data_IF_072787307523
#
_entry.id   IF_072787307523
#
_cell.length_a   1.000
_cell.length_b   1.000
_cell.length_c   1.000
_cell.angle_alpha   90.00
_cell.angle_beta   90.00
_cell.angle_gamma   90.00
#
_symmetry.space_group_name_H-M   'P 1'
#
loop_
_entity.id
_entity.type
_entity.pdbx_description
1 polymer ?
#
# COMPACT_ATOMS: atom_id res chain seq x y z
N UNK A 1 11.37 -7.67 -14.15
CA UNK A 1 12.51 -7.47 -14.74
C UNK A 1 13.53 -7.56 -13.95
N UNK A 2 13.55 -6.33 -13.15
CA UNK A 2 15.24 -5.99 -12.40
C UNK A 2 15.64 -7.51 -11.23
N UNK A 3 15.08 -8.69 -11.28
CA UNK A 3 15.10 -9.61 -10.64
C UNK A 3 16.01 -10.97 -11.26
N UNK A 4 17.19 -11.14 -10.95
CA UNK A 4 17.92 -11.93 -11.67
C UNK A 4 17.65 -13.63 -12.29
N UNK A 5 17.32 -13.96 -11.20
CA UNK A 5 15.89 -15.41 -10.42
C UNK A 5 14.84 -15.28 -10.42
N UNK A 6 14.46 -14.28 -11.18
CA UNK A 6 12.63 -14.17 -11.23
C UNK A 6 12.10 -14.41 -10.34
N UNK A 7 12.23 -13.99 -9.11
CA UNK A 7 11.67 -14.46 -7.95
C UNK A 7 10.75 -13.65 -7.78
N UNK A 8 10.12 -12.74 -8.69
CA UNK A 8 8.68 -11.53 -8.95
C UNK A 8 8.76 -11.38 -10.32
N UNK A 9 7.32 -11.64 -10.82
CA UNK A 9 6.63 -11.85 -11.81
C UNK A 9 5.40 -11.35 -11.90
N UNK A 10 4.43 -10.64 -12.82
CA UNK A 10 3.27 -10.79 -13.17
C UNK A 10 2.51 -11.87 -13.31
N UNK A 11 1.44 -12.48 -12.44
CA UNK A 11 0.46 -12.86 -13.37
C UNK A 11 -0.56 -12.87 -14.17
N UNK A 12 -1.38 -13.66 -14.71
CA UNK A 12 -2.13 -13.49 -15.96
C UNK A 12 -3.51 -12.13 -15.10
N UNK A 13 -3.59 -12.09 -14.06
CA UNK A 13 -4.74 -11.50 -13.51
C UNK A 13 -4.30 -10.07 -13.08
N UNK A 14 -2.80 -10.26 -13.23
CA UNK A 14 -2.02 -8.16 -13.04
C UNK A 14 -1.67 -8.27 -11.70
N UNK A 15 -1.39 -8.96 -10.74
CA UNK A 15 -0.63 -9.12 -9.57
C UNK A 15 0.63 -9.15 -9.82
N UNK A 16 1.18 -8.23 -9.14
CA UNK A 16 2.81 -8.68 -9.16
C UNK A 16 2.77 -9.60 -7.93
N UNK A 17 3.78 -10.83 -7.88
CA UNK A 17 3.43 -12.26 -7.03
C UNK A 17 4.98 -12.21 -6.65
N UNK A 18 5.44 -12.29 -5.47
CA UNK A 18 6.75 -12.20 -5.01
C UNK A 18 6.73 -14.28 -4.45
N UNK A 19 7.51 -15.17 -5.25
CA UNK A 19 7.90 -16.12 -4.59
C UNK A 19 9.32 -16.13 -3.83
N UNK A 20 8.44 -16.17 -2.67
CA UNK A 20 9.51 -15.78 -1.77
C UNK A 20 11.12 -16.76 -1.52
N UNK A 21 10.39 -18.23 -1.77
CA UNK A 21 11.65 -19.66 -1.47
C UNK A 21 12.97 -19.17 -2.79
N UNK A 22 12.57 -18.40 -3.93
CA UNK A 22 12.97 -18.40 -5.23
C UNK A 22 14.02 -16.70 -5.16
N UNK A 23 13.71 -15.86 -3.95
CA UNK A 23 14.46 -14.81 -3.48
C UNK A 23 15.79 -15.26 -3.20
N UNK A 24 17.24 -14.56 -3.92
CA UNK A 24 18.23 -15.02 -3.40
C UNK A 24 19.17 -13.50 -2.86
N UNK A 25 18.07 -12.31 -2.12
CA UNK A 25 18.18 -11.71 -1.40
C UNK A 25 19.43 -10.14 -2.27
N UNK A 26 19.58 -10.32 -3.86
CA UNK A 26 20.09 -9.20 -3.69
C UNK A 26 19.46 -7.60 -3.82
N UNK A 27 18.11 -7.33 -3.01
CA UNK A 27 17.91 -6.25 -3.09
C UNK A 27 17.38 -5.20 -4.20
N UNK A 28 18.17 -5.46 -5.80
CA UNK A 28 17.52 -4.80 -6.41
C UNK A 28 16.00 -4.15 -7.06
N UNK A 29 15.83 -5.35 -6.50
CA UNK A 29 13.76 -4.85 -6.71
C UNK A 29 13.38 -3.98 -5.55
N UNK A 30 14.24 -3.64 -4.46
CA UNK A 30 13.80 -2.64 -3.72
C UNK A 30 14.05 -1.78 -4.28
N UNK A 31 15.63 -0.95 -4.89
CA UNK A 31 15.97 0.19 -5.52
C UNK A 31 15.78 0.51 -6.51
N UNK A 32 14.88 -0.62 -7.40
CA UNK A 32 13.76 -0.46 -8.68
C UNK A 32 12.80 -0.03 -8.39
N UNK A 33 12.20 -0.23 -7.17
CA UNK A 33 10.57 -0.04 -6.62
C UNK A 33 10.47 1.67 -6.31
N UNK A 34 9.95 2.32 -7.16
CA UNK A 34 9.58 4.36 -7.24
C UNK A 34 8.87 4.49 -5.70
N UNK A 35 8.26 3.31 -5.14
CA UNK A 35 7.29 3.17 -3.95
C UNK A 35 8.31 3.00 -2.92
N UNK A 36 9.19 1.87 -2.79
CA UNK A 36 9.95 1.75 -1.68
C UNK A 36 9.30 1.00 -1.04
N UNK A 37 8.35 0.17 -1.35
CA UNK A 37 6.97 -1.01 -0.69
C UNK A 37 7.53 -2.06 -0.54
N UNK A 38 8.96 -2.43 -0.94
CA UNK A 38 9.75 -3.80 -0.67
C UNK A 38 9.92 -3.95 0.41
N UNK A 39 9.84 -4.67 1.24
CA UNK A 39 10.47 -5.03 2.73
C UNK A 39 11.80 -6.18 2.49
N UNK A 40 12.75 -6.06 3.14
CA UNK A 40 13.67 -6.68 3.15
C UNK A 40 13.75 -7.34 4.74
N UNK A 41 13.98 -8.73 4.94
CA UNK A 41 14.22 -9.47 5.62
C UNK A 41 15.74 -9.58 6.21
N UNK A 42 16.60 -8.60 7.29
CA UNK A 42 17.76 -8.53 7.05
C UNK A 42 18.10 -9.74 8.04
N UNK A 43 17.14 -9.89 8.92
CA UNK A 43 17.60 -11.30 10.49
C UNK A 43 16.64 -11.96 10.40
N UNK A 44 16.81 -12.71 10.98
CA UNK A 44 15.79 -13.83 11.16
C UNK A 44 14.97 -13.60 12.49
N UNK A 45 13.66 -12.65 11.89
CA UNK A 45 12.85 -12.22 12.65
C UNK A 45 11.67 -13.09 13.17
N UNK A 46 11.77 -14.22 12.13
CA UNK A 46 11.19 -15.40 12.99
C UNK A 46 11.47 -16.07 13.58
N UNK A 47 13.02 -16.45 13.74
CA UNK A 47 13.29 -17.71 14.53
C UNK A 47 14.00 -17.10 15.89
N UNK A 48 13.85 -15.70 15.82
CA UNK A 48 14.87 -15.18 16.71
C UNK A 48 14.34 -14.40 17.64
N UNK A 49 14.04 -13.51 18.95
CA UNK A 49 13.80 -12.43 19.77
C UNK A 49 14.51 -11.43 19.21
N UNK A 50 13.81 -10.21 19.55
CA UNK A 50 14.64 -9.17 18.55
C UNK A 50 15.31 -8.47 19.05
N UNK A 51 15.91 -8.45 20.57
CA UNK A 51 17.10 -8.19 20.93
C UNK A 51 17.94 -9.12 21.01
N UNK A 52 18.03 -10.42 20.02
CA UNK A 52 19.45 -11.20 19.94
C UNK A 52 19.42 -11.18 18.84
N UNK A 53 19.31 -10.23 17.74
CA UNK A 53 19.19 -10.75 16.01
C UNK A 53 20.68 -10.84 15.46
N UNK A 54 21.64 -10.25 16.12
CA UNK A 54 22.87 -10.55 15.81
C UNK A 54 23.55 -12.02 16.14
N UNK A 55 22.77 -12.60 16.73
CA UNK A 55 23.17 -13.68 17.33
C UNK A 55 24.20 -14.91 16.09
N UNK A 56 24.85 -15.34 16.26
CA UNK A 56 25.52 -16.12 15.40
C UNK A 56 24.82 -17.34 14.05
N UNK A 57 25.25 -17.80 13.28
CA UNK A 57 24.02 -19.20 12.57
C UNK A 57 24.15 -20.43 13.51
N UNK A 58 25.29 -20.16 14.15
CA UNK A 58 24.84 -21.79 15.11
C UNK A 58 24.56 -21.33 16.78
N UNK A 59 23.80 -20.72 16.69
CA UNK A 59 22.87 -20.02 17.85
C UNK A 59 21.63 -20.27 17.87
N UNK A 60 20.95 -21.08 19.07
CA UNK A 60 19.48 -21.67 18.92
C UNK A 60 18.71 -21.01 18.51
N UNK A 61 17.82 -21.74 17.31
CA UNK A 61 16.52 -21.53 16.74
C UNK A 61 15.52 -21.63 17.45
N UNK A 62 14.67 -20.86 17.10
CA UNK A 62 13.32 -21.30 17.43
C UNK A 62 12.62 -19.96 18.29
N UNK A 63 10.99 -20.31 17.78
CA UNK A 63 10.11 -19.64 18.09
C UNK A 63 9.13 -20.04 19.11
N UNK A 64 8.56 -19.55 20.58
CA UNK A 64 7.70 -19.66 20.87
C UNK A 64 6.64 -20.39 20.75
N UNK A 65 5.81 -21.75 20.92
CA UNK A 65 5.13 -22.40 20.55
C UNK A 65 3.52 -21.63 20.46
N UNK A 66 3.43 -20.60 21.17
CA UNK A 66 2.55 -20.00 21.25
C UNK A 66 2.38 -18.65 19.76
N UNK A 67 3.77 -18.11 19.86
CA UNK A 67 3.93 -17.11 18.51
C UNK A 67 3.89 -18.21 17.04
N UNK A 68 3.82 -19.40 17.10
CA UNK A 68 3.87 -20.47 15.52
C UNK A 68 2.35 -19.93 15.41
N UNK A 69 1.28 -20.36 16.53
CA UNK A 69 -0.16 -20.68 16.54
C UNK A 69 -0.46 -19.40 15.98
N UNK A 70 0.05 -17.94 16.53
CA UNK A 70 -0.78 -16.87 16.03
C UNK A 70 -0.27 -16.87 14.36
N UNK A 71 0.52 -17.31 13.62
CA UNK A 71 0.81 -17.18 12.38
C UNK A 71 -0.18 -17.71 11.44
N UNK A 72 -0.79 -17.01 10.56
CA UNK A 72 -1.70 -17.75 9.21
C UNK A 72 -1.06 -19.10 8.61
N UNK A 73 -1.19 -20.47 8.75
CA UNK A 73 -0.89 -21.29 7.93
C UNK A 73 -1.15 -20.79 6.33
N UNK A 74 -2.03 -20.63 5.62
CA UNK A 74 -2.15 -20.26 4.34
C UNK A 74 -0.90 -19.49 3.70
N UNK A 75 -0.27 -18.90 4.79
CA UNK A 75 0.88 -17.70 4.35
C UNK A 75 2.90 -17.82 4.90
N UNK A 76 3.37 -17.88 3.65
CA UNK A 76 4.76 -18.39 4.28
C UNK A 76 5.35 -17.18 4.79
N UNK A 77 5.75 -18.04 6.09
CA UNK A 77 5.99 -17.63 7.03
C UNK A 77 8.17 -17.43 6.78
N UNK A 78 8.49 -16.29 6.24
CA UNK A 78 10.11 -15.92 5.51
C UNK A 78 11.07 -16.30 6.64
N UNK A 79 12.68 -16.64 5.67
CA UNK A 79 13.39 -16.66 6.07
C UNK A 79 13.94 -15.20 6.12
N UNK A 80 15.16 -15.44 6.94
CA UNK A 80 16.12 -13.67 6.60
C UNK A 80 16.50 -14.26 4.77
N UNK A 81 16.71 -13.04 4.64
CA UNK A 81 17.56 -12.71 3.24
C UNK A 81 16.32 -12.78 2.08
N UNK A 82 15.49 -12.68 2.37
CA UNK A 82 14.18 -12.49 1.49
C UNK A 82 13.42 -11.15 1.70
N UNK A 83 13.00 -10.87 -0.11
CA UNK A 83 12.35 -9.59 0.02
C UNK A 83 10.64 -10.29 -0.18
N UNK A 84 10.40 -9.18 0.73
CA UNK A 84 8.53 -9.45 0.87
C UNK A 84 7.66 -7.88 0.31
N UNK A 85 7.04 -7.90 0.01
CA UNK A 85 6.02 -6.65 -0.47
C UNK A 85 4.37 -6.98 0.32
N UNK A 86 3.46 -6.24 -0.41
CA UNK A 86 1.92 -6.43 -0.18
C UNK A 86 1.82 -7.42 -1.64
N UNK A 87 0.79 -8.57 -1.17
CA UNK A 87 0.43 -9.16 -2.46
C UNK A 87 -1.08 -9.45 -2.78
N UNK A 88 -1.84 -8.11 -2.17
CA UNK A 88 -3.11 -8.07 -1.98
C UNK A 88 -3.78 -9.32 -1.72
N UNK A 89 -3.26 -10.07 -0.23
CA UNK A 89 -3.61 -11.37 0.29
C UNK A 89 -4.14 -12.10 -0.65
N UNK A 90 -2.72 -12.33 -1.74
CA UNK A 90 -2.90 -13.42 -2.33
C UNK A 90 -3.43 -15.03 -1.97
N UNK A 91 -3.06 -14.96 -0.36
CA UNK A 91 -3.83 -16.35 0.00
C UNK A 91 -5.60 -16.62 0.15
N UNK A 92 -6.03 -15.22 0.07
CA UNK A 92 -7.21 -15.23 -0.06
C UNK A 92 -7.89 -15.13 -1.43
N UNK A 93 -7.25 -14.59 -2.09
CA UNK A 93 -7.39 -14.39 -3.68
C UNK A 93 -8.01 -16.32 -4.09
N UNK A 94 -6.61 -17.10 -3.76
CA UNK A 94 -6.47 -18.40 -4.01
C UNK A 94 -7.29 -19.04 -3.41
N UNK A 95 -8.09 -18.97 -1.93
CA UNK A 95 -8.74 -19.71 -1.34
C UNK A 95 -10.30 -19.07 -1.75
N UNK A 96 -10.94 -18.03 -2.26
CA UNK A 96 -11.56 -17.48 -2.98
C UNK A 96 -12.01 -18.40 -4.27
N UNK A 97 -10.96 -18.13 -4.92
CA UNK A 97 -11.05 -18.54 -6.49
C UNK A 97 -10.98 -20.78 -6.15
N UNK A 98 -10.32 -21.28 -5.34
CA UNK A 98 -10.73 -22.53 -4.91
C UNK A 98 -12.39 -22.85 -5.02
N UNK A 99 -12.47 -22.18 -3.81
CA UNK A 99 -13.77 -22.16 -3.59
C UNK A 99 -15.22 -22.16 -4.58
N UNK A 100 -14.51 -21.06 -5.42
CA UNK A 100 -15.51 -20.81 -6.46
C UNK A 100 -15.60 -22.62 -7.68
N UNK A 101 -14.40 -22.41 -7.89
CA UNK A 101 -14.28 -23.71 -8.27
C UNK A 101 -15.00 -24.97 -8.34
N UNK A 102 -14.70 -25.17 -6.91
CA UNK A 102 -15.58 -26.16 -5.95
C UNK A 102 -17.21 -25.78 -6.04
N UNK A 103 -17.27 -24.80 -5.76
CA UNK A 103 -19.06 -24.52 -6.34
C UNK A 103 -19.50 -24.52 -7.61
N UNK A 104 -18.51 -24.70 -8.11
CA UNK A 104 -18.67 -24.59 -9.75
C UNK A 104 -18.79 -26.13 -10.54
N UNK A 105 -17.98 -27.35 -9.84
CA UNK A 105 -18.06 -28.31 -9.85
C UNK A 105 -17.53 -28.55 -11.43
N UNK A 106 -18.63 -28.95 -12.48
CA UNK A 106 -18.31 -28.96 -13.82
C UNK A 106 -18.50 -27.85 -14.93
N UNK A 107 -19.24 -27.24 -14.31
CA UNK A 107 -19.74 -26.02 -15.01
C UNK A 107 -18.73 -24.96 -15.48
N UNK A 108 -18.72 -24.32 -16.34
CA UNK A 108 -17.83 -23.18 -17.14
C UNK A 108 -18.15 -21.98 -15.86
N UNK A 109 -19.14 -21.94 -15.15
CA UNK A 109 -19.31 -20.40 -14.27
C UNK A 109 -18.44 -20.47 -13.10
N UNK A 110 -17.36 -20.30 -13.17
CA UNK A 110 -16.14 -20.00 -12.14
C UNK A 110 -16.18 -18.72 -11.91
N UNK A 111 -17.23 -17.79 -11.46
CA UNK A 111 -17.27 -16.37 -11.18
C UNK A 111 -17.05 -16.07 -9.63
N UNK A 112 -16.02 -15.64 -9.12
CA UNK A 112 -15.82 -15.33 -7.66
C UNK A 112 -17.29 -14.14 -7.52
N UNK A 113 -18.16 -14.65 -6.54
CA UNK A 113 -19.34 -13.63 -6.05
C UNK A 113 -18.95 -12.39 -5.50
N UNK A 114 -19.09 -11.13 -5.94
CA UNK A 114 -18.81 -9.87 -5.64
C UNK A 114 -19.34 -10.05 -3.67
N UNK A 115 -17.91 -9.36 -3.05
CA UNK A 115 -18.16 -9.24 -1.53
C UNK A 115 -17.48 -10.72 -1.26
N UNK A 116 -17.43 -11.69 -1.47
CA UNK A 116 -17.05 -13.17 -1.10
C UNK A 116 -15.52 -13.09 -1.10
N UNK A 117 -14.67 -11.61 -1.15
CA UNK A 117 -13.22 -11.61 -0.83
C UNK A 117 -12.76 -10.28 -0.39
N UNK A 118 -12.69 -10.10 0.36
CA UNK A 118 -11.96 -8.70 1.23
C UNK A 118 -10.85 -8.85 1.84
N UNK A 119 -9.89 -7.76 1.43
CA UNK A 119 -7.90 -8.26 1.27
C UNK A 119 -8.18 -7.96 3.27
N UNK A 120 -7.12 -8.22 4.01
CA UNK A 120 -7.24 -8.04 5.72
C UNK A 120 -6.84 -6.97 5.49
N UNK A 121 -6.19 -5.50 4.81
CA UNK A 121 -6.20 -4.26 5.13
C UNK A 121 -8.15 -3.15 4.88
N UNK A 122 -8.36 -4.18 3.77
CA UNK A 122 -9.79 -3.98 3.32
C UNK A 122 -11.19 -4.00 4.56
N UNK A 123 -10.88 -5.24 4.62
CA UNK A 123 -11.72 -5.28 6.60
C UNK A 123 -11.44 -5.17 7.35
N UNK A 124 -9.93 -4.88 7.43
CA UNK A 124 -9.67 -3.81 9.04
C UNK A 124 -9.98 -2.44 8.94
N UNK A 125 -10.49 -1.83 7.85
CA UNK A 125 -10.53 -0.43 7.80
C UNK A 125 -11.96 -0.28 8.25
N UNK A 126 -12.33 0.36 9.35
CA UNK A 126 -13.37 0.89 9.67
C UNK A 126 -13.91 1.93 8.93
N UNK A 127 -13.22 2.77 8.06
CA UNK A 127 -13.58 3.92 7.08
C UNK A 127 -14.00 3.84 6.21
N UNK A 128 -13.97 2.29 5.98
CA UNK A 128 -14.29 1.38 4.12
C UNK A 128 -13.32 2.10 3.29
N UNK A 129 -11.75 2.85 3.32
CA UNK A 129 -11.11 3.40 2.54
C UNK A 129 -10.46 2.56 1.47
N UNK A 130 -10.37 1.63 1.84
CA UNK A 130 -9.79 0.39 0.91
C UNK A 130 -10.67 -0.58 0.13
N UNK A 131 -10.72 -0.11 -0.92
CA UNK A 131 -11.32 -0.93 -1.45
C UNK A 131 -11.04 -2.13 -2.58
N UNK A 132 -11.25 -3.28 -2.60
CA UNK A 132 -10.34 -4.39 -3.96
C UNK A 132 -11.53 -4.78 -4.34
N UNK A 133 -11.10 -5.18 -5.60
CA UNK A 133 -11.95 -5.97 -6.72
C UNK A 133 -11.92 -6.61 -7.96
N UNK A 134 -12.64 -6.98 -9.05
CA UNK A 134 -12.09 -7.32 -9.91
C UNK A 134 -12.42 -5.89 -10.89
N UNK A 135 -11.57 -5.74 -11.44
CA UNK A 135 -11.36 -4.69 -12.28
C UNK A 135 -12.03 -4.65 -14.24
N UNK A 136 -12.12 -6.24 -14.17
CA UNK A 136 -12.70 -6.29 -15.47
C UNK A 136 -14.09 -6.45 -15.37
N UNK A 137 -14.98 -6.73 -14.19
CA UNK A 137 -15.96 -6.22 -14.40
C UNK A 137 -16.77 -4.47 -14.30
N UNK A 138 -17.08 -4.06 -15.11
CA UNK A 138 -17.61 -2.92 -15.24
C UNK A 138 -18.69 -2.67 -13.95
N UNK A 139 -19.42 -3.44 -13.31
CA UNK A 139 -20.19 -3.35 -12.56
C UNK A 139 -19.76 -3.71 -11.21
N UNK A 140 -18.54 -3.90 -10.86
CA UNK A 140 -18.20 -3.54 -9.67
C UNK A 140 -17.83 -2.62 -9.05
N UNK A 141 -18.02 -2.23 -7.25
CA UNK A 141 -17.61 -1.18 -6.63
C UNK A 141 -16.13 -0.59 -7.16
N UNK A 142 -15.38 -1.04 -7.42
CA UNK A 142 -13.59 -0.81 -8.06
C UNK A 142 -13.54 -0.06 -9.12
N UNK A 143 -14.16 -0.37 -10.30
CA UNK A 143 -14.41 -0.42 -11.11
C UNK A 143 -15.40 1.46 -11.62
N UNK A 144 -16.54 1.70 -10.89
CA UNK A 144 -16.97 2.61 -10.62
C UNK A 144 -15.82 3.86 -9.45
N UNK A 145 -15.80 3.49 -8.72
CA UNK A 145 -14.61 4.15 -7.78
C UNK A 145 -13.36 4.51 -8.93
N UNK A 146 -12.65 4.25 -9.81
CA UNK A 146 -11.92 4.36 -10.66
C UNK A 146 -11.89 5.54 -11.59
N UNK A 147 -13.50 5.13 -11.97
CA UNK A 147 -13.83 6.23 -12.71
C UNK A 147 -14.36 7.72 -12.40
N UNK A 148 -14.14 8.02 -11.32
CA UNK A 148 -14.41 8.76 -10.58
C UNK A 148 -13.55 10.12 -10.27
N UNK A 149 -14.06 11.50 -10.84
CA UNK A 149 -12.95 12.21 -11.42
C UNK A 149 -11.92 12.90 -10.52
N UNK A 150 -12.04 12.24 -8.80
CA UNK A 150 -11.18 12.52 -8.30
C UNK A 150 -10.07 11.25 -7.83
N UNK A 151 -9.89 10.55 -8.98
CA UNK A 151 -9.21 9.21 -8.71
C UNK A 151 -8.04 9.40 -9.70
N UNK A 152 -7.22 8.81 -9.31
CA UNK A 152 -5.18 9.53 -9.52
C UNK A 152 -4.10 8.70 -9.52
N UNK A 153 -3.40 7.85 -10.37
CA UNK A 153 -2.24 7.04 -10.08
C UNK A 153 -1.07 8.28 -9.56
N UNK A 154 -0.67 7.27 -8.37
CA UNK A 154 0.70 8.08 -7.88
C UNK A 154 1.71 7.66 -9.04
N UNK A 155 2.81 9.03 -9.14
CA UNK A 155 4.11 8.75 -9.73
C UNK A 155 3.56 8.20 -11.45
N UNK A 156 2.57 8.72 -12.22
CA UNK A 156 1.65 8.84 -13.26
C UNK A 156 3.18 8.98 -14.33
N UNK A 157 4.23 10.07 -14.36
CA UNK A 157 4.89 10.25 -15.28
C UNK A 157 6.12 9.21 -15.52
N UNK A 158 5.77 8.32 -14.23
CA UNK A 158 7.01 6.94 -15.01
C UNK A 158 6.24 5.89 -15.66
N UNK A 159 4.96 6.09 -15.93
CA UNK A 159 4.59 5.14 -16.60
C UNK A 159 4.26 3.86 -16.08
N UNK A 160 4.78 3.88 -14.77
CA UNK A 160 4.11 2.48 -14.30
C UNK A 160 2.85 1.64 -14.12
N UNK A 161 1.82 2.21 -14.46
CA UNK A 161 0.55 1.88 -14.23
C UNK A 161 0.06 0.74 -13.10
N UNK A 162 0.15 1.30 -11.81
CA UNK A 162 -0.32 0.88 -10.62
C UNK A 162 -1.65 0.59 -10.97
N UNK A 163 -1.79 -1.02 -10.53
CA UNK A 163 -3.10 -1.50 -10.13
C UNK A 163 -3.72 -0.78 -8.96
N UNK A 164 -3.18 -0.45 -7.84
CA UNK A 164 -3.89 0.40 -6.26
C UNK A 164 -3.75 2.04 -7.12
N UNK A 165 -4.71 2.74 -7.52
CA UNK A 165 -4.70 4.09 -7.28
C UNK A 165 -5.42 4.50 -5.90
N UNK A 166 -5.89 6.16 -6.13
CA UNK A 166 -5.84 6.55 -5.01
C UNK A 166 -7.15 7.57 -5.30
N UNK A 167 -8.21 7.79 -4.19
CA UNK A 167 -9.19 9.36 -4.41
C UNK A 167 -8.52 10.36 -3.75
N UNK A 168 -8.07 11.29 -4.45
CA UNK A 168 -7.94 12.74 -3.57
C UNK A 168 -8.80 13.35 -2.93
N UNK A 169 -8.23 13.72 -1.98
CA UNK A 169 -8.37 14.29 -0.72
C UNK A 169 -9.43 15.31 -0.88
N UNK A 170 -10.59 15.46 -0.97
CA UNK A 170 -11.49 16.66 -0.67
C UNK A 170 -11.92 17.25 1.14
N UNK A 171 -11.28 18.11 1.26
CA UNK A 171 -11.63 19.18 2.44
C UNK A 171 -12.36 20.27 2.21
N UNK A 172 -13.66 20.08 2.77
CA UNK A 172 -14.82 20.83 2.56
C UNK A 172 -14.70 22.20 4.18
N UNK A 173 -13.85 23.25 3.87
CA UNK A 173 -13.68 24.34 4.85
C UNK A 173 -14.66 25.13 4.90
N UNK A 174 -14.84 25.68 5.73
CA UNK A 174 -16.23 26.78 6.36
C UNK A 174 -15.67 28.24 5.63
N UNK A 175 -16.98 28.64 4.80
CA UNK A 175 -16.57 30.09 4.16
C UNK A 175 -15.91 30.85 5.40
N UNK A 176 -17.29 30.86 6.63
CA UNK A 176 -16.71 31.83 7.72
C UNK A 176 -15.45 31.46 8.62
N UNK A 177 -14.70 31.01 8.17
CA UNK A 177 -13.64 30.36 9.18
C UNK A 177 -12.16 31.52 8.60
N UNK A 178 -11.72 31.87 9.57
CA UNK A 178 -10.50 33.05 9.13
C UNK A 178 -9.31 31.97 8.54
N UNK A 179 -8.54 32.47 7.08
CA UNK A 179 -7.80 31.49 6.81
C UNK A 179 -8.74 30.34 5.68
N UNK A 180 -10.41 30.52 5.52
CA UNK A 180 -10.43 29.11 5.00
C UNK A 180 -9.99 29.31 3.28
N UNK A 181 -9.57 30.66 2.90
CA UNK A 181 -9.08 30.00 0.96
C UNK A 181 -7.87 29.91 1.27
N UNK A 182 -7.07 30.07 2.59
CA UNK A 182 -5.30 29.90 2.16
C UNK A 182 -4.91 28.41 2.38
N UNK A 183 -5.69 27.53 3.14
CA UNK A 183 -5.55 26.14 3.26
C UNK A 183 -6.12 25.52 2.03
N UNK A 184 -6.34 26.11 0.79
CA UNK A 184 -5.92 25.50 -0.25
C UNK A 184 -5.21 25.67 -1.33
N UNK A 185 -3.81 25.73 -1.01
CA UNK A 185 -2.74 25.36 -2.29
C UNK A 185 -2.46 24.28 -2.16
N UNK A 186 -2.37 23.10 -3.07
CA UNK A 186 -1.93 21.92 -3.15
C UNK A 186 -0.43 22.56 -3.40
N UNK A 187 0.78 22.62 -2.75
CA UNK A 187 1.99 23.21 -3.46
C UNK A 187 2.45 22.57 -4.09
N UNK A 188 2.41 22.57 -5.24
CA UNK A 188 3.37 21.68 -6.46
C UNK A 188 3.72 22.99 -7.43
N UNK A 189 4.85 23.43 -6.71
CA UNK A 189 5.43 24.62 -7.63
C UNK A 189 6.71 24.94 -7.16
N UNK A 190 7.68 24.18 -7.52
CA UNK A 190 9.17 25.26 -7.23
C UNK A 190 9.56 26.42 -6.71
N UNK A 191 10.28 26.15 -6.00
CA UNK A 191 10.57 27.87 -4.73
C UNK A 191 11.06 28.40 -6.03
N UNK A 192 10.54 29.66 -6.31
CA UNK A 192 11.27 31.39 -6.29
C UNK A 192 10.65 32.75 -5.63
N UNK A 193 10.67 32.50 -4.51
CA UNK A 193 10.48 33.59 -3.96
C UNK A 193 11.53 34.95 -4.10
N UNK A 194 11.24 35.77 -5.11
CA UNK A 194 11.56 37.45 -5.14
C UNK A 194 10.56 38.29 -5.41
N UNK A 195 10.35 39.01 -3.89
CA UNK A 195 9.53 39.91 -3.63
C UNK A 195 9.95 40.62 -2.36
N UNK A 196 10.47 41.81 -2.59
CA UNK A 196 10.68 42.56 -1.35
C UNK A 196 9.49 43.45 -1.29
N UNK A 197 9.49 42.89 0.48
CA UNK A 197 8.20 44.40 1.07
C UNK A 197 8.72 44.58 2.07
N UNK A 198 9.52 46.43 1.67
CA UNK A 198 9.68 47.08 3.53
C UNK A 198 8.85 47.12 4.49
N UNK A 199 9.32 46.73 5.56
CA UNK A 199 8.52 47.37 6.74
C UNK A 199 9.07 48.24 6.74
N UNK A 200 7.73 49.29 6.93
CA UNK A 200 8.15 50.57 7.48
C UNK A 200 6.92 50.60 8.78
N UNK A 201 6.73 50.36 9.72
CA UNK A 201 6.50 50.99 10.86
C UNK A 201 5.70 51.82 10.95
N UNK A 202 4.34 52.36 11.10
CA UNK A 202 3.87 53.92 11.84
C UNK A 202 3.08 53.67 12.83
N UNK A 203 3.22 53.40 14.24
CA UNK A 203 2.72 53.55 15.57
C UNK A 203 2.14 54.84 15.30
N UNK A 204 0.79 55.49 15.22
CA UNK A 204 0.06 56.76 16.20
C UNK A 204 -1.18 56.75 17.16
N UNK A 205 -0.78 56.40 18.18
CA UNK A 205 -1.77 56.78 19.07
C UNK A 205 -2.64 57.53 19.13
N UNK A 206 -4.16 57.16 19.76
CA UNK A 206 -4.51 58.34 19.88
C UNK A 206 -5.38 57.48 21.47
N UNK A 207 -5.18 58.75 22.16
CA UNK A 207 -5.35 59.06 23.52
C UNK A 207 -6.38 60.04 23.81
N UNK A 208 -7.35 59.75 24.42
CA UNK A 208 -8.08 60.25 25.51
C UNK A 208 -8.58 61.77 25.08
N UNK A 209 -10.04 62.24 24.75
CA UNK A 209 -10.82 62.76 25.70
C UNK A 209 -12.46 63.27 25.79
N UNK A 210 -13.46 63.05 26.46
CA UNK A 210 -14.45 63.56 26.96
C UNK A 210 -15.92 62.58 25.86
#
# INVERSE_FOLDING_TARGET
>A
TVCPVNATVHNEEGLNVMAYNRCIGTRYCANNCPYKVRRFNFFDYNQRPIDKLYWGPLAPKGTEETIKLQKNPNVTVRMRGVMEKCTFCVQRIEEAKINARVRARDSDNIKIPAGSLQTACQQACPADAIVFGDLKDEKSEISQLRALPQNYSLLEYLNVRPRLTYLGRIRNPNPAMPGARTSYIPSHGHGESHGHENATENHSSEEAHK
#
